data_IF_816907602961
#
_entry.id   IF_816907602961
#
_cell.length_a   1.000
_cell.length_b   1.000
_cell.length_c   1.000
_cell.angle_alpha   90.00
_cell.angle_beta   90.00
_cell.angle_gamma   90.00
#
_symmetry.space_group_name_H-M   'P 1'
#
loop_
_entity.id
_entity.type
_entity.pdbx_description
1 polymer ?
#
# COMPACT_ATOMS: atom_id res chain seq x y z
N UNK A 1 41.87 -9.60 -18.12
CA UNK A 1 41.30 -11.14 -17.95
C UNK A 1 39.98 -11.30 -17.44
N UNK A 2 39.15 -11.99 -18.39
CA UNK A 2 37.40 -12.33 -17.53
C UNK A 2 37.35 -13.10 -16.61
N UNK A 3 35.91 -13.42 -16.11
CA UNK A 3 35.95 -14.55 -15.09
C UNK A 3 35.66 -15.88 -16.89
N UNK A 4 36.01 -16.76 -15.95
CA UNK A 4 36.19 -18.18 -16.39
C UNK A 4 34.64 -18.99 -16.23
N UNK A 5 33.87 -20.01 -17.62
CA UNK A 5 32.85 -20.49 -17.14
C UNK A 5 32.56 -21.32 -15.65
N UNK A 6 33.52 -21.48 -15.34
CA UNK A 6 33.41 -22.05 -13.75
C UNK A 6 33.40 -21.45 -12.86
N UNK A 7 33.61 -20.13 -13.00
CA UNK A 7 33.61 -18.99 -11.97
C UNK A 7 32.38 -18.50 -11.89
N UNK A 8 32.15 -18.32 -13.44
CA UNK A 8 30.40 -17.56 -13.81
C UNK A 8 30.01 -18.68 -13.03
N UNK A 9 29.39 -20.08 -13.88
CA UNK A 9 28.83 -21.37 -13.14
C UNK A 9 28.12 -20.99 -11.34
N UNK A 10 29.82 -20.99 -11.05
CA UNK A 10 30.06 -20.86 -9.26
C UNK A 10 29.10 -19.75 -8.84
N UNK A 11 29.72 -18.04 -9.51
CA UNK A 11 28.71 -17.30 -8.93
C UNK A 11 27.11 -17.31 -9.23
N UNK A 12 26.72 -17.71 -9.73
CA UNK A 12 25.60 -18.17 -10.45
C UNK A 12 24.84 -19.19 -9.69
N UNK A 13 25.42 -20.35 -9.27
CA UNK A 13 25.02 -21.18 -8.48
C UNK A 13 24.60 -20.60 -6.77
N UNK A 14 25.57 -19.57 -6.47
CA UNK A 14 25.71 -18.85 -5.37
C UNK A 14 24.96 -17.85 -5.37
N UNK A 15 24.32 -17.01 -6.18
CA UNK A 15 23.54 -15.70 -6.43
C UNK A 15 22.61 -16.01 -5.18
N UNK A 16 21.65 -16.89 -5.58
CA UNK A 16 20.47 -17.44 -4.83
C UNK A 16 20.18 -17.04 -3.13
N UNK A 17 21.17 -17.97 -2.79
CA UNK A 17 21.25 -18.35 -1.86
C UNK A 17 21.82 -17.02 -0.91
N UNK A 18 22.79 -16.21 -1.74
CA UNK A 18 23.76 -14.96 -1.03
C UNK A 18 22.18 -13.52 -0.79
N UNK A 19 21.24 -13.56 -2.08
CA UNK A 19 20.59 -13.25 -2.17
C UNK A 19 19.28 -13.27 -1.10
N UNK A 20 18.77 -14.61 -0.62
CA UNK A 20 18.08 -15.13 0.20
C UNK A 20 18.52 -14.33 1.37
N UNK A 21 19.94 -14.14 1.82
CA UNK A 21 20.06 -13.36 3.44
C UNK A 21 20.31 -11.87 3.14
N UNK A 22 20.20 -11.31 2.12
CA UNK A 22 19.65 -9.98 2.25
C UNK A 22 18.59 -9.47 3.25
N UNK A 23 18.68 -8.50 4.10
CA UNK A 23 17.63 -8.38 5.08
C UNK A 23 16.76 -7.50 4.17
N UNK A 24 15.39 -7.90 4.41
CA UNK A 24 14.28 -7.25 3.68
C UNK A 24 13.77 -6.36 4.98
N UNK A 25 13.46 -5.61 4.49
CA UNK A 25 12.86 -4.20 5.19
C UNK A 25 11.28 -4.32 4.52
N UNK A 26 10.28 -4.05 5.99
CA UNK A 26 8.43 -3.85 5.51
C UNK A 26 8.75 -2.33 4.68
N UNK A 27 7.41 -2.53 3.98
CA UNK A 27 6.89 -1.63 2.76
C UNK A 27 7.32 0.29 3.11
N UNK A 28 6.50 0.10 4.83
CA UNK A 28 6.29 1.14 5.32
C UNK A 28 7.25 1.89 5.97
N UNK A 29 8.85 1.01 6.56
CA UNK A 29 9.98 1.52 6.73
C UNK A 29 10.29 2.31 5.35
N UNK A 30 10.85 1.12 4.27
CA UNK A 30 11.35 1.89 3.31
C UNK A 30 10.91 2.67 2.43
N UNK A 31 9.21 3.46 2.62
CA UNK A 31 8.57 4.52 2.13
C UNK A 31 9.41 5.66 2.96
N UNK A 32 9.43 5.08 4.40
CA UNK A 32 9.32 6.38 5.58
C UNK A 32 10.96 6.91 4.80
N UNK A 33 11.83 6.01 4.64
CA UNK A 33 13.42 6.42 4.60
C UNK A 33 13.49 6.87 2.98
N UNK A 34 12.42 6.22 1.73
CA UNK A 34 12.45 6.53 0.41
C UNK A 34 11.97 8.19 -0.03
N UNK A 35 11.21 8.71 0.55
CA UNK A 35 10.41 9.41 0.39
C UNK A 35 11.35 10.91 0.88
N UNK A 36 11.98 11.37 1.64
CA UNK A 36 12.39 12.69 1.68
C UNK A 36 13.99 12.57 0.28
N UNK A 37 14.15 11.46 0.54
CA UNK A 37 15.31 11.04 -0.55
C UNK A 37 14.89 11.38 -2.05
N UNK A 38 13.54 10.73 -2.17
CA UNK A 38 12.76 11.24 -3.63
C UNK A 38 12.65 13.22 -3.64
N UNK A 39 12.08 13.33 -2.75
CA UNK A 39 11.58 15.01 -2.87
C UNK A 39 13.07 15.68 -3.08
N UNK A 40 14.01 15.20 -1.92
CA UNK A 40 15.49 16.28 -2.27
C UNK A 40 16.10 15.83 -3.90
N UNK A 41 15.81 14.52 -4.28
CA UNK A 41 16.10 14.53 -5.66
C UNK A 41 15.63 15.10 -6.76
N UNK A 42 14.33 15.02 -6.63
CA UNK A 42 13.20 16.04 -7.49
C UNK A 42 13.43 17.26 -7.47
N UNK A 43 13.84 17.56 -6.41
CA UNK A 43 14.06 19.44 -6.39
C UNK A 43 15.56 20.23 -6.82
N UNK A 44 16.48 19.01 -6.57
CA UNK A 44 17.87 19.56 -7.16
C UNK A 44 18.11 19.53 -8.62
N UNK A 45 18.42 20.90 -9.09
CA UNK A 45 19.00 21.30 -10.31
C UNK A 45 19.51 20.52 -10.92
N UNK A 46 18.80 20.27 -12.10
CA UNK A 46 19.48 19.33 -13.60
C UNK A 46 18.50 18.29 -13.36
N UNK A 47 18.31 17.90 -12.35
CA UNK A 47 17.16 16.29 -12.33
C UNK A 47 15.78 16.83 -13.31
N UNK A 48 15.39 16.07 -14.24
CA UNK A 48 14.50 16.24 -15.21
C UNK A 48 13.48 15.43 -14.29
N UNK A 49 13.44 14.03 -14.09
CA UNK A 49 12.73 12.97 -12.77
C UNK A 49 13.19 12.64 -12.61
N UNK A 50 13.21 11.54 -11.14
CA UNK A 50 13.18 10.69 -10.38
C UNK A 50 12.18 10.49 -9.72
N UNK A 51 12.62 8.72 -9.64
CA UNK A 51 11.34 7.89 -9.45
C UNK A 51 12.05 6.56 -8.34
N UNK A 52 11.53 5.91 -7.67
CA UNK A 52 11.92 4.78 -6.87
C UNK A 52 11.62 3.35 -8.17
N UNK A 53 12.39 2.57 -7.68
CA UNK A 53 12.13 1.47 -8.39
C UNK A 53 12.20 0.18 -7.67
N UNK A 54 12.54 -1.11 -8.38
CA UNK A 54 12.89 -2.77 -7.77
C UNK A 54 10.80 -2.95 -6.84
N UNK A 55 11.02 -3.02 -5.86
CA UNK A 55 10.31 -3.74 -5.56
C UNK A 55 9.49 -2.71 -4.59
N UNK A 56 10.29 -1.64 -4.50
CA UNK A 56 9.82 -0.64 -3.65
C UNK A 56 8.39 0.53 -4.20
N UNK A 57 8.78 0.25 -5.61
CA UNK A 57 8.44 1.07 -6.67
C UNK A 57 7.13 0.05 -6.82
N UNK A 58 6.84 -1.11 -7.33
CA UNK A 58 5.68 -2.05 -7.13
C UNK A 58 5.23 -1.66 -5.74
N UNK A 59 5.52 -1.69 -4.90
CA UNK A 59 4.78 -1.76 -3.42
C UNK A 59 4.72 -2.99 -2.65
N UNK A 60 5.89 -3.60 -3.08
CA UNK A 60 5.79 -5.24 -2.20
C UNK A 60 5.83 -4.79 -0.92
N UNK A 61 5.20 -6.01 -0.46
CA UNK A 61 5.20 -6.11 1.51
C UNK A 61 6.63 -5.79 1.69
N UNK A 62 7.16 -6.79 1.35
CA UNK A 62 9.12 -6.24 1.79
C UNK A 62 9.46 -6.13 0.83
N UNK A 63 10.67 -5.04 1.35
CA UNK A 63 11.53 -4.46 0.40
C UNK A 63 13.05 -4.68 0.27
N UNK A 64 13.37 -5.14 -0.75
CA UNK A 64 14.90 -5.55 -0.71
C UNK A 64 15.83 -4.30 -0.53
N UNK A 65 16.56 -3.67 -1.68
CA UNK A 65 16.98 -3.03 -1.90
C UNK A 65 16.48 -1.28 -2.28
N UNK A 66 16.68 -0.19 -1.57
CA UNK A 66 16.41 1.03 -2.00
C UNK A 66 16.83 1.44 -3.04
N UNK A 67 16.03 1.38 -4.42
CA UNK A 67 16.50 1.69 -5.89
C UNK A 67 16.23 2.90 -5.94
N UNK A 68 17.01 3.98 -7.11
CA UNK A 68 16.29 5.36 -7.45
C UNK A 68 16.86 5.57 -8.93
N UNK A 69 15.86 5.57 -10.12
CA UNK A 69 16.26 6.21 -11.17
C UNK A 69 16.49 7.65 -11.60
N UNK A 70 17.45 8.51 -12.08
CA UNK A 70 17.06 9.63 -12.02
C UNK A 70 17.60 10.11 -13.43
N UNK A 71 16.62 10.60 -13.97
CA UNK A 71 17.54 11.37 -15.39
C UNK A 71 17.83 12.83 -15.13
N UNK A 72 18.87 12.81 -15.59
CA UNK A 72 19.70 14.02 -15.86
C UNK A 72 21.31 13.98 -16.71
N UNK A 73 21.50 15.35 -17.44
CA UNK A 73 22.32 15.02 -17.92
C UNK A 73 24.06 15.72 -17.10
N UNK A 74 23.68 15.79 -16.30
CA UNK A 74 24.82 16.45 -14.85
C UNK A 74 25.19 15.65 -13.67
N UNK A 75 25.01 14.27 -13.88
CA UNK A 75 24.90 13.33 -12.85
C UNK A 75 25.70 13.81 -11.64
N UNK A 76 26.75 13.90 -12.50
CA UNK A 76 28.39 14.69 -10.99
C UNK A 76 27.59 15.55 -10.28
N UNK A 77 27.11 16.75 -10.54
CA UNK A 77 26.45 17.49 -9.47
C UNK A 77 25.38 17.43 -8.71
N UNK A 78 24.93 16.44 -9.41
CA UNK A 78 23.18 15.89 -8.97
C UNK A 78 24.05 14.71 -7.62
N UNK A 79 24.72 13.93 -8.03
CA UNK A 79 25.81 13.55 -6.57
C UNK A 79 26.04 14.48 -5.77
N UNK A 80 26.78 14.98 -6.21
CA UNK A 80 27.63 16.73 -5.18
C UNK A 80 26.51 17.23 -4.39
N UNK A 81 25.85 17.23 -4.87
CA UNK A 81 24.32 18.25 -4.11
C UNK A 81 23.79 17.25 -2.95
N UNK A 82 23.33 15.59 -4.01
CA UNK A 82 22.43 14.81 -2.66
C UNK A 82 23.72 14.56 -1.37
N UNK A 83 25.10 14.55 -1.57
CA UNK A 83 26.46 13.95 -0.75
C UNK A 83 26.11 15.59 0.46
N UNK A 84 25.72 16.29 -0.13
CA UNK A 84 26.19 17.23 1.25
C UNK A 84 24.53 16.97 2.14
N UNK A 85 23.58 16.58 1.93
CA UNK A 85 22.54 16.27 2.79
C UNK A 85 23.14 15.48 3.78
N UNK A 86 22.30 15.99 5.27
CA UNK A 86 22.59 15.11 6.31
C UNK A 86 22.93 13.82 6.61
N UNK A 87 21.43 13.28 6.00
CA UNK A 87 20.97 11.93 6.17
C UNK A 87 21.85 10.79 5.73
N UNK A 88 22.62 11.39 4.78
CA UNK A 88 24.07 10.01 4.25
C UNK A 88 24.81 9.82 5.58
N UNK A 89 24.96 8.98 6.11
CA UNK A 89 25.55 8.05 6.93
C UNK A 89 27.20 7.58 6.71
N UNK A 90 26.85 7.04 5.21
CA UNK A 90 28.56 6.71 4.88
C UNK A 90 28.03 6.44 3.29
N UNK A 91 28.90 6.94 2.17
CA UNK A 91 29.41 6.53 0.91
C UNK A 91 29.78 5.28 0.92
N UNK A 92 29.14 4.36 0.30
CA UNK A 92 29.57 2.71 0.13
C UNK A 92 30.12 2.75 -1.64
N UNK A 93 29.26 3.16 -2.34
CA UNK A 93 30.47 3.17 -3.82
C UNK A 93 30.02 4.62 -4.41
N UNK A 94 30.36 5.51 -5.72
CA UNK A 94 30.64 6.20 -6.69
C UNK A 94 31.13 6.57 -7.71
N UNK A 95 30.60 6.63 -8.43
CA UNK A 95 30.98 6.50 -9.86
C UNK A 95 30.27 7.64 -10.77
N UNK A 96 30.29 7.61 -12.42
CA UNK A 96 30.18 8.79 -13.25
C UNK A 96 28.83 8.73 -13.01
N UNK A 97 27.85 7.46 -12.95
CA UNK A 97 26.50 7.31 -12.97
C UNK A 97 26.15 6.38 -12.48
N UNK A 98 26.31 6.40 -10.89
CA UNK A 98 26.32 5.33 -10.05
C UNK A 98 26.74 5.74 -8.62
N UNK A 99 25.61 6.23 -7.32
CA UNK A 99 25.59 6.07 -5.94
C UNK A 99 25.18 5.23 -4.91
N UNK A 100 26.07 4.58 -4.30
CA UNK A 100 25.59 3.56 -3.21
C UNK A 100 25.78 5.03 -1.91
N UNK A 101 24.66 4.61 -1.29
CA UNK A 101 25.06 5.17 0.50
C UNK A 101 24.94 4.54 1.20
N UNK A 102 24.74 4.48 2.51
CA UNK A 102 24.05 3.66 3.94
C UNK A 102 23.14 5.47 4.29
N UNK A 103 21.95 4.73 4.46
CA UNK A 103 21.03 5.77 5.44
C UNK A 103 19.98 4.78 5.97
N UNK A 104 19.94 5.36 7.55
CA UNK A 104 19.30 4.36 8.07
C UNK A 104 19.75 3.05 8.62
N UNK A 105 20.78 2.78 7.99
CA UNK A 105 21.09 1.25 7.78
C UNK A 105 20.99 0.48 6.95
N UNK A 106 20.05 1.11 5.92
CA UNK A 106 19.56 0.59 4.82
C UNK A 106 20.61 1.35 3.54
N UNK A 107 20.85 0.00 2.79
CA UNK A 107 21.63 0.50 1.29
C UNK A 107 20.51 1.23 0.30
N UNK A 108 21.26 2.81 0.12
CA UNK A 108 20.54 3.06 -1.29
C UNK A 108 21.30 3.24 -2.43
N UNK A 109 20.49 3.06 -3.36
CA UNK A 109 21.59 3.10 -4.87
C UNK A 109 20.62 4.25 -5.36
N UNK A 110 21.64 4.70 -6.33
CA UNK A 110 20.87 6.01 -7.02
C UNK A 110 21.99 5.67 -8.18
N UNK A 111 20.86 5.09 -9.25
CA UNK A 111 21.69 5.17 -10.84
C UNK A 111 20.91 6.32 -11.87
N UNK A 112 22.02 6.84 -12.42
CA UNK A 112 21.94 8.12 -13.69
C UNK A 112 21.82 7.78 -14.62
N UNK A 113 21.01 6.85 -15.69
CA UNK A 113 21.19 6.00 -16.82
C UNK A 113 21.48 7.48 -17.85
N UNK A 114 21.94 7.33 -18.93
CA UNK A 114 21.45 9.04 -19.96
C UNK A 114 20.04 8.79 -20.28
N UNK A 115 20.04 10.21 -20.44
CA UNK A 115 18.42 10.41 -20.67
C UNK A 115 17.39 10.52 -21.90
N UNK A 116 18.29 10.02 -22.70
CA UNK A 116 17.58 9.31 -23.89
C UNK A 116 17.12 7.90 -23.60
N UNK A 117 17.80 6.87 -22.76
CA UNK A 117 17.59 5.66 -22.23
C UNK A 117 16.79 5.51 -20.86
N UNK A 118 16.20 6.32 -20.01
CA UNK A 118 16.25 6.80 -18.36
C UNK A 118 15.10 5.79 -18.26
N UNK A 119 13.92 5.38 -19.01
CA UNK A 119 12.93 4.85 -19.37
C UNK A 119 13.12 3.74 -19.32
N UNK A 120 13.97 2.94 -20.23
CA UNK A 120 14.32 1.52 -20.81
C UNK A 120 15.14 1.03 -18.94
N UNK A 121 15.92 1.88 -18.80
CA UNK A 121 16.56 1.42 -16.96
C UNK A 121 15.39 1.59 -15.83
N UNK A 122 14.47 2.18 -16.06
CA UNK A 122 13.61 2.62 -15.15
C UNK A 122 12.64 1.27 -15.01
N UNK A 123 12.06 0.94 -16.08
CA UNK A 123 11.46 -0.03 -16.58
C UNK A 123 12.19 -1.60 -16.50
N UNK A 124 13.35 -1.80 -16.60
CA UNK A 124 14.23 -3.01 -16.37
C UNK A 124 14.49 -3.19 -14.71
N UNK A 125 14.69 -2.03 -14.12
CA UNK A 125 14.67 -2.04 -12.58
C UNK A 125 13.98 -2.15 -11.98
N UNK A 126 12.43 -1.69 -12.16
CA UNK A 126 11.41 -1.94 -11.71
C UNK A 126 10.90 -3.21 -11.78
N UNK A 127 10.89 -3.86 -12.65
CA UNK A 127 11.16 -5.02 -12.72
C UNK A 127 9.61 -5.50 -13.23
N UNK A 128 8.52 -7.12 -12.49
CA UNK A 128 9.23 -8.13 -12.27
C UNK A 128 10.13 -8.47 -13.25
N UNK A 129 11.25 -9.11 -13.17
CA UNK A 129 11.56 -10.06 -14.17
C UNK A 129 10.70 -10.87 -14.94
N UNK A 130 9.56 -11.15 -14.91
CA UNK A 130 8.58 -11.86 -15.57
C UNK A 130 7.96 -11.42 -16.43
N UNK A 131 7.85 -9.39 -15.32
CA UNK A 131 7.29 -8.65 -16.34
C UNK A 131 8.29 -7.88 -17.87
N UNK A 132 9.35 -8.02 -17.68
CA UNK A 132 10.12 -7.37 -18.59
C UNK A 132 10.40 -8.24 -19.43
N UNK A 133 10.84 -9.47 -18.96
CA UNK A 133 10.76 -11.00 -19.78
C UNK A 133 9.54 -10.95 -20.95
N UNK A 134 8.36 -10.85 -20.36
CA UNK A 134 7.15 -10.48 -21.00
C UNK A 134 6.94 -9.52 -21.93
N UNK A 135 7.78 -8.61 -21.61
CA UNK A 135 7.48 -7.25 -22.86
C UNK A 135 8.61 -7.37 -24.00
N UNK A 136 9.46 -7.79 -23.66
CA UNK A 136 10.53 -8.43 -24.16
C UNK A 136 10.29 -9.35 -25.31
N UNK A 137 9.54 -10.44 -25.40
CA UNK A 137 9.27 -11.30 -25.76
C UNK A 137 8.30 -10.88 -26.91
N UNK A 138 7.03 -10.10 -26.72
CA UNK A 138 6.18 -9.42 -27.34
C UNK A 138 7.28 -8.13 -28.04
N UNK A 139 8.10 -7.32 -27.39
CA UNK A 139 8.65 -6.67 -28.33
C UNK A 139 9.64 -7.34 -29.75
N UNK A 140 10.13 -8.14 -29.70
CA UNK A 140 10.93 -8.97 -30.42
C UNK A 140 9.80 -9.35 -31.09
N UNK A 141 8.26 -9.87 -31.13
CA UNK A 141 7.85 -10.19 -32.35
C UNK A 141 6.95 -9.12 -32.86
N UNK A 142 7.22 -7.90 -32.90
CA UNK A 142 6.80 -7.09 -33.54
C UNK A 142 8.34 -5.87 -34.20
N UNK A 143 9.40 -6.29 -34.07
CA UNK A 143 10.68 -6.17 -34.88
C UNK A 143 11.38 -5.19 -33.68
N UNK A 144 10.63 -4.99 -32.47
CA UNK A 144 11.91 -4.14 -31.52
C UNK A 144 12.71 -5.44 -30.91
N UNK A 145 14.21 -4.99 -30.42
CA UNK A 145 14.87 -5.26 -28.83
C UNK A 145 14.70 -4.27 -27.76
N UNK A 146 13.84 -5.10 -27.07
CA UNK A 146 14.22 -4.01 -25.46
C UNK A 146 15.25 -4.74 -24.84
N UNK A 147 16.24 -4.05 -24.10
CA UNK A 147 17.17 -4.27 -23.25
C UNK A 147 16.84 -3.26 -22.10
N UNK A 148 17.84 -3.81 -20.97
CA UNK A 148 18.27 -2.69 -19.87
C UNK A 148 18.56 -1.58 -20.05
N UNK A 149 19.14 -0.79 -21.09
CA UNK A 149 19.84 0.26 -21.36
C UNK A 149 19.34 0.75 -22.36
N UNK A 150 17.74 0.19 -22.82
CA UNK A 150 17.31 0.77 -24.55
C UNK A 150 16.57 0.28 -24.92
N UNK A 151 15.93 0.86 -26.49
CA UNK A 151 15.15 -0.10 -27.26
C UNK A 151 15.88 -0.15 -28.31
N UNK A 152 15.83 -1.10 -29.25
CA UNK A 152 16.16 -0.96 -30.41
C UNK A 152 15.54 -1.58 -31.75
N UNK A 153 15.84 -1.29 -32.57
CA UNK A 153 15.12 -1.59 -33.79
C UNK A 153 16.04 -2.88 -33.96
N UNK A 154 15.23 -3.89 -34.19
CA UNK A 154 15.26 -5.61 -34.70
C UNK A 154 16.15 -5.53 -36.40
N UNK A 155 15.86 -4.98 -37.21
CA UNK A 155 16.14 -4.95 -37.92
C UNK A 155 18.03 -4.29 -38.18
N UNK A 156 18.52 -3.27 -37.67
CA UNK A 156 19.53 -2.83 -37.92
C UNK A 156 20.02 -2.56 -37.04
N UNK A 157 19.73 -2.66 -35.39
CA UNK A 157 20.22 -2.48 -34.55
C UNK A 157 19.96 -0.85 -33.82
N UNK A 158 19.51 0.14 -34.47
CA UNK A 158 19.10 1.72 -34.36
C UNK A 158 18.94 1.71 -33.53
N UNK A 159 19.33 2.84 -31.97
CA UNK A 159 18.67 3.08 -31.03
C UNK A 159 17.44 3.95 -31.21
N UNK A 160 15.93 3.31 -30.69
CA UNK A 160 15.22 4.28 -30.32
C UNK A 160 15.20 5.08 -29.35
N UNK A 161 15.00 6.41 -28.91
CA UNK A 161 15.31 6.94 -27.29
C UNK A 161 13.65 7.14 -27.14
N UNK A 162 13.84 6.22 -25.71
CA UNK A 162 12.89 6.36 -24.58
C UNK A 162 13.19 6.77 -23.14
N UNK A 163 12.98 7.88 -23.27
CA UNK A 163 13.51 8.88 -21.75
C UNK A 163 12.45 8.63 -20.59
N UNK A 164 11.19 7.87 -21.46
CA UNK A 164 10.23 7.83 -20.15
C UNK A 164 9.77 6.24 -20.85
N UNK A 165 8.98 5.58 -19.07
CA UNK A 165 8.93 4.00 -19.73
C UNK A 165 7.62 4.17 -20.96
N UNK A 166 6.56 4.96 -20.72
CA UNK A 166 4.92 5.70 -21.79
C UNK A 166 6.22 5.15 -23.13
N UNK A 167 7.11 6.03 -23.16
CA UNK A 167 7.68 6.00 -24.81
C UNK A 167 8.06 4.44 -25.39
N UNK A 168 8.48 3.45 -24.50
CA UNK A 168 8.56 2.31 -24.81
C UNK A 168 6.99 1.19 -24.71
N UNK A 169 6.16 1.57 -24.05
CA UNK A 169 4.88 0.95 -24.36
C UNK A 169 4.00 1.48 -25.27
N UNK A 170 4.46 2.63 -25.79
CA UNK A 170 3.91 3.48 -26.99
C UNK A 170 4.48 2.95 -28.35
N UNK A 171 5.89 2.47 -28.23
CA UNK A 171 6.89 2.20 -29.14
C UNK A 171 6.25 0.27 -29.12
N UNK A 172 5.85 -0.40 -28.29
CA UNK A 172 5.86 -1.47 -27.98
C UNK A 172 3.42 -1.40 -29.20
N UNK A 173 3.16 -0.74 -28.66
CA UNK A 173 1.33 -0.31 -28.84
C UNK A 173 1.06 -0.87 -27.68
N UNK A 174 1.29 -0.99 -26.63
CA UNK A 174 1.06 -1.47 -25.49
C UNK A 174 -0.01 -0.68 -25.07
N UNK A 175 -0.94 -0.37 -23.51
CA UNK A 175 -1.18 0.57 -22.69
C UNK A 175 -0.32 0.54 -21.92
N UNK A 176 0.05 1.88 -21.14
CA UNK A 176 1.01 1.63 -19.98
C UNK A 176 0.62 0.97 -18.53
N UNK A 177 1.37 0.00 -18.01
CA UNK A 177 1.35 -0.81 -16.89
C UNK A 177 1.78 0.12 -15.25
N UNK A 178 0.64 0.13 -14.63
CA UNK A 178 1.30 0.87 -13.47
C UNK A 178 2.21 -0.41 -12.86
N UNK A 179 3.51 0.25 -11.77
CA UNK A 179 4.73 -0.69 -11.43
C UNK A 179 3.79 -1.65 -10.48
N UNK A 180 2.66 -1.50 -9.60
CA UNK A 180 2.21 -2.60 -8.66
C UNK A 180 1.80 -3.46 -9.03
N UNK A 181 0.92 -3.56 -10.35
CA UNK A 181 0.67 -4.76 -10.62
C UNK A 181 1.68 -5.47 -12.04
N UNK A 182 2.90 -5.19 -11.84
CA UNK A 182 4.19 -5.96 -12.72
C UNK A 182 4.46 -6.99 -11.77
N UNK A 183 4.07 -8.08 -12.32
CA UNK A 183 4.37 -9.35 -11.88
C UNK A 183 4.38 -10.77 -12.78
N UNK A 184 4.10 -10.42 -13.80
CA UNK A 184 4.43 -11.60 -14.91
C UNK A 184 2.28 -12.15 -15.59
N UNK A 185 1.50 -11.65 -14.72
CA UNK A 185 0.27 -12.33 -14.82
C UNK A 185 -0.35 -12.19 -16.10
N UNK A 186 -0.29 -11.99 -16.83
CA UNK A 186 -1.15 -11.85 -18.02
C UNK A 186 -1.73 -10.06 -17.90
N UNK A 187 -1.15 -9.31 -17.24
CA UNK A 187 -0.88 -7.34 -16.97
C UNK A 187 -1.78 -7.02 -18.00
N UNK A 188 -3.14 -7.07 -17.97
CA UNK A 188 -3.77 -6.28 -18.76
C UNK A 188 -3.69 -4.71 -17.99
N UNK A 189 -3.91 -3.71 -18.93
CA UNK A 189 -3.82 -2.35 -18.05
C UNK A 189 -5.55 -2.17 -17.51
N UNK A 190 -5.17 -2.20 -15.97
CA UNK A 190 -6.04 -2.57 -14.94
C UNK A 190 -6.91 -1.21 -15.53
N UNK A 191 -8.11 -1.17 -14.85
CA UNK A 191 -8.86 0.48 -14.97
C UNK A 191 -8.34 1.70 -13.96
N UNK A 192 -8.32 2.62 -14.02
CA UNK A 192 -8.20 3.76 -13.40
C UNK A 192 -7.62 3.11 -11.69
N UNK A 193 -6.56 3.59 -11.20
CA UNK A 193 -6.18 3.04 -9.67
C UNK A 193 -7.39 3.63 -9.14
N UNK A 194 -7.29 3.54 -7.60
CA UNK A 194 -8.55 4.27 -6.60
C UNK A 194 -7.20 5.01 -5.96
N UNK A 195 -7.39 6.15 -6.70
CA UNK A 195 -6.36 7.44 -6.70
C UNK A 195 -7.22 8.30 -5.42
N UNK A 196 -8.64 8.34 -5.92
CA UNK A 196 -9.79 9.17 -5.43
C UNK A 196 -10.32 8.97 -4.74
N UNK A 197 -9.57 8.54 -3.37
CA UNK A 197 -10.18 8.39 -2.24
C UNK A 197 -10.57 10.05 -1.70
N UNK A 198 -12.05 9.75 -1.02
CA UNK A 198 -12.46 10.57 -0.09
C UNK A 198 -12.91 10.63 1.25
N UNK A 199 -12.01 9.78 1.93
CA UNK A 199 -12.26 10.02 3.16
C UNK A 199 -11.54 8.53 3.99
N UNK A 200 -10.84 8.61 5.00
CA UNK A 200 -10.46 7.20 5.54
C UNK A 200 -11.56 6.99 6.71
N UNK A 201 -11.71 5.45 7.10
CA UNK A 201 -13.22 4.90 7.63
C UNK A 201 -12.57 3.81 9.03
N UNK A 202 -11.53 4.29 8.85
CA UNK A 202 -10.74 3.60 10.02
C UNK A 202 -9.63 4.53 10.84
N UNK A 203 -9.91 4.90 11.56
CA UNK A 203 -8.71 5.68 12.74
C UNK A 203 -8.89 6.17 14.54
N UNK A 204 -8.23 6.02 14.88
CA UNK A 204 -8.25 6.25 16.59
C UNK A 204 -7.59 7.17 17.17
N UNK A 205 -7.89 7.69 18.04
CA UNK A 205 -7.96 8.97 19.35
C UNK A 205 -7.57 8.43 20.28
N UNK A 206 -7.35 9.46 21.11
CA UNK A 206 -6.86 9.64 22.48
C UNK A 206 -8.20 8.84 23.79
N UNK A 207 -9.73 8.68 22.57
CA UNK A 207 -10.33 8.03 23.46
C UNK A 207 -9.88 6.15 24.07
N UNK A 208 -9.15 5.87 22.45
CA UNK A 208 -8.59 4.51 22.88
C UNK A 208 -7.18 4.69 23.04
N UNK A 209 -5.96 4.05 22.19
CA UNK A 209 -4.95 3.92 22.12
C UNK A 209 -4.05 4.76 20.57
N UNK A 210 -5.28 5.48 20.16
CA UNK A 210 -4.43 7.05 19.20
C UNK A 210 -4.20 7.68 20.60
N UNK A 211 -3.41 8.48 19.40
CA UNK A 211 -2.24 9.67 20.73
C UNK A 211 -2.95 11.05 20.26
N UNK A 212 -3.64 11.46 19.32
CA UNK A 212 -3.99 12.65 18.82
C UNK A 212 -5.89 12.95 19.03
N UNK A 213 -5.94 14.17 19.63
CA UNK A 213 -7.51 14.43 19.81
C UNK A 213 -8.49 14.39 19.00
N UNK A 214 -10.00 13.95 19.21
CA UNK A 214 -10.47 14.00 17.63
C UNK A 214 -10.73 15.40 16.49
N UNK A 215 -10.22 16.42 17.40
CA UNK A 215 -10.36 17.77 16.22
C UNK A 215 -9.17 17.59 15.83
N UNK A 216 -8.09 17.02 16.50
CA UNK A 216 -6.61 17.30 15.74
C UNK A 216 -7.02 16.02 14.26
N UNK A 217 -7.07 14.81 14.92
CA UNK A 217 -7.53 14.17 13.60
C UNK A 217 -8.77 14.80 12.42
N UNK A 218 -9.41 15.40 12.81
CA UNK A 218 -10.18 16.27 11.95
C UNK A 218 -9.26 17.21 11.08
N UNK A 219 -8.61 18.22 11.47
CA UNK A 219 -8.00 19.22 10.76
C UNK A 219 -6.89 18.26 9.53
N UNK A 220 -6.11 17.37 10.70
CA UNK A 220 -5.57 16.24 9.33
C UNK A 220 -6.16 15.85 7.94
N UNK A 221 -7.58 15.10 8.58
CA UNK A 221 -8.35 14.81 7.36
C UNK A 221 -8.64 15.98 6.18
N UNK A 222 -9.36 16.74 6.64
CA UNK A 222 -9.42 18.57 5.88
C UNK A 222 -8.18 18.60 5.93
N UNK A 223 -7.06 18.67 5.99
CA UNK A 223 -5.70 19.18 5.48
C UNK A 223 -5.32 18.14 4.09
N UNK A 224 -6.20 17.17 4.32
CA UNK A 224 -5.81 16.25 2.92
C UNK A 224 -6.76 16.42 1.75
N UNK A 225 -7.60 16.99 1.92
CA UNK A 225 -9.17 17.05 1.33
C UNK A 225 -9.89 16.13 1.65
N UNK A 226 -10.28 15.19 2.36
CA UNK A 226 -11.28 14.32 2.47
C UNK A 226 -12.59 14.93 2.97
N UNK A 227 -13.61 14.84 1.89
CA UNK A 227 -14.95 15.16 2.67
C UNK A 227 -15.76 14.44 3.55
N UNK A 228 -15.49 13.05 4.04
CA UNK A 228 -15.75 12.54 5.43
C UNK A 228 -14.24 11.25 6.16
N UNK A 229 -14.74 11.78 7.56
CA UNK A 229 -14.28 10.32 8.35
C UNK A 229 -14.40 9.87 8.91
N UNK A 230 -14.19 8.52 9.57
CA UNK A 230 -14.45 8.21 10.58
C UNK A 230 -13.64 7.82 12.03
N UNK A 231 -13.65 8.54 12.98
CA UNK A 231 -12.85 7.71 14.40
C UNK A 231 -13.51 6.50 15.05
N UNK A 232 -13.15 5.41 14.97
CA UNK A 232 -13.16 4.02 15.29
C UNK A 232 -12.38 3.42 16.52
N UNK A 233 -12.52 4.15 17.95
CA UNK A 233 -11.65 3.74 18.57
C UNK A 233 -12.09 2.29 19.31
N UNK A 234 -11.25 1.49 19.44
CA UNK A 234 -11.20 0.50 19.88
C UNK A 234 -12.26 -0.23 21.01
N UNK A 235 -13.04 -1.22 21.12
CA UNK A 235 -13.85 -1.73 22.45
C UNK A 235 -13.45 -2.49 23.43
N UNK A 236 -13.93 -2.34 24.74
CA UNK A 236 -12.99 -2.69 25.93
C UNK A 236 -12.46 -4.02 26.00
N UNK A 237 -12.68 -4.96 25.55
CA UNK A 237 -11.43 -6.16 25.25
C UNK A 237 -10.74 -6.29 24.38
N UNK A 238 -10.31 -5.17 23.37
CA UNK A 238 -9.27 -4.70 22.33
C UNK A 238 -7.72 -4.92 23.22
N UNK A 239 -7.35 -5.78 22.48
CA UNK A 239 -5.60 -5.74 23.18
C UNK A 239 -4.89 -4.25 23.07
N UNK A 240 -5.96 -3.48 22.91
CA UNK A 240 -4.96 -2.18 22.88
C UNK A 240 -4.74 -1.74 24.02
N UNK A 241 -3.85 -0.23 24.42
CA UNK A 241 -3.35 0.00 25.66
C UNK A 241 -4.51 0.41 26.41
N UNK A 242 -5.33 1.27 25.92
CA UNK A 242 -6.61 1.83 26.23
C UNK A 242 -7.68 1.56 25.25
N UNK A 243 -9.42 1.89 25.73
CA UNK A 243 -10.18 1.33 25.05
C UNK A 243 -11.59 2.06 25.28
N UNK A 244 -12.67 2.03 24.41
CA UNK A 244 -13.61 2.79 24.80
C UNK A 244 -14.52 2.18 25.45
N UNK A 245 -14.70 2.89 26.59
CA UNK A 245 -15.45 2.06 27.55
C UNK A 245 -16.86 2.98 27.91
N UNK A 246 -18.13 2.21 27.63
CA UNK A 246 -19.27 2.32 27.59
C UNK A 246 -19.92 3.97 28.09
N UNK A 247 -19.08 4.60 29.55
CA UNK A 247 -19.25 5.87 29.64
C UNK A 247 -18.68 7.02 28.71
N UNK A 248 -17.52 6.48 27.87
CA UNK A 248 -16.63 7.47 27.02
C UNK A 248 -17.26 7.40 25.68
N UNK A 249 -18.20 6.40 25.39
CA UNK A 249 -18.63 6.39 24.06
C UNK A 249 -19.48 7.76 23.59
N UNK A 250 -20.47 7.98 24.89
CA UNK A 250 -21.40 9.45 25.46
C UNK A 250 -20.45 10.40 24.73
N UNK A 251 -19.30 10.56 25.86
CA UNK A 251 -18.62 11.74 25.39
C UNK A 251 -18.08 11.97 24.46
N UNK A 252 -17.45 10.77 23.78
CA UNK A 252 -17.21 10.55 22.16
C UNK A 252 -18.08 11.26 21.62
N UNK A 253 -19.26 10.70 21.45
CA UNK A 253 -20.31 11.16 20.77
C UNK A 253 -20.76 13.08 21.06
N UNK A 254 -20.54 13.02 22.43
CA UNK A 254 -20.86 14.63 22.43
C UNK A 254 -20.13 15.26 21.76
N UNK A 255 -18.41 15.03 21.77
CA UNK A 255 -17.32 15.65 21.10
C UNK A 255 -18.12 15.56 19.74
N UNK A 256 -18.05 14.97 19.06
CA UNK A 256 -18.41 14.35 17.50
C UNK A 256 -19.29 15.32 17.12
N UNK A 257 -20.70 15.55 17.73
CA UNK A 257 -21.43 16.42 17.63
C UNK A 257 -21.07 17.86 17.47
N UNK A 258 -20.08 18.31 18.60
CA UNK A 258 -19.80 19.51 18.81
C UNK A 258 -18.72 20.07 17.40
N UNK A 259 -18.04 19.05 17.22
CA UNK A 259 -17.23 19.07 16.18
C UNK A 259 -18.04 18.96 14.81
N UNK A 260 -19.16 18.46 14.26
CA UNK A 260 -20.01 18.66 13.61
C UNK A 260 -20.66 19.72 13.41
N UNK A 261 -21.03 20.58 14.62
CA UNK A 261 -21.49 22.28 14.64
C UNK A 261 -20.37 23.04 13.85
N UNK A 262 -19.25 22.44 14.56
CA UNK A 262 -17.84 23.82 14.40
C UNK A 262 -17.85 23.62 12.72
N UNK A 263 -17.51 21.95 12.11
CA UNK A 263 -17.56 22.15 10.76
C UNK A 263 -18.31 21.33 9.48
N UNK A 264 -18.19 22.48 8.81
CA UNK A 264 -19.65 22.24 7.81
C UNK A 264 -18.83 21.46 6.38
N UNK A 265 -17.79 21.76 6.37
CA UNK A 265 -16.72 21.23 4.87
C UNK A 265 -16.41 19.45 4.81
N UNK A 266 -16.52 18.38 6.44
CA UNK A 266 -16.22 17.67 6.56
C UNK A 266 -17.39 16.54 6.93
N UNK A 267 -17.61 15.89 6.77
CA UNK A 267 -18.42 14.97 7.60
C UNK A 267 -17.64 13.69 8.63
N UNK A 268 -18.16 13.97 9.70
CA UNK A 268 -17.31 13.22 10.77
C UNK A 268 -18.71 12.22 11.14
N UNK A 269 -17.72 11.04 11.07
CA UNK A 269 -18.98 9.55 11.71
C UNK A 269 -18.16 9.32 12.84
N UNK A 270 -19.32 8.49 13.88
CA UNK A 270 -18.81 8.62 14.91
C UNK A 270 -18.91 6.89 15.14
N UNK A 271 -17.90 6.35 14.81
CA UNK A 271 -17.70 4.32 14.67
C UNK A 271 -17.25 4.09 16.00
N UNK A 272 -17.07 2.77 15.73
CA UNK A 272 -16.42 2.15 16.54
C UNK A 272 -15.58 0.62 16.22
N UNK A 273 -14.15 0.16 16.37
CA UNK A 273 -13.98 -0.67 16.02
C UNK A 273 -14.29 -2.03 17.31
N UNK A 274 -14.84 -2.98 16.96
CA UNK A 274 -15.44 -3.89 18.19
C UNK A 274 -15.10 -4.94 18.02
N UNK A 275 -14.18 -5.56 19.17
CA UNK A 275 -13.92 -7.02 19.00
C UNK A 275 -14.73 -7.93 18.92
N UNK A 276 -14.56 -9.14 17.73
CA UNK A 276 -15.28 -10.26 17.95
C UNK A 276 -14.63 -11.22 18.77
N UNK A 277 -15.54 -11.49 19.88
CA UNK A 277 -15.13 -12.39 20.71
C UNK A 277 -14.87 -14.12 20.96
N UNK A 278 -14.78 -14.74 21.04
CA UNK A 278 -13.90 -16.22 21.21
C UNK A 278 -15.73 -17.11 20.91
N UNK A 279 -16.64 -16.69 21.16
CA UNK A 279 -17.71 -17.29 21.40
C UNK A 279 -18.12 -17.14 19.30
N UNK A 280 -17.85 -15.65 19.16
CA UNK A 280 -18.30 -15.04 18.10
C UNK A 280 -19.45 -14.07 18.33
N UNK A 281 -19.66 -13.46 19.59
CA UNK A 281 -20.19 -12.66 19.58
C UNK A 281 -19.54 -10.98 19.83
N UNK A 282 -20.17 -9.96 19.83
CA UNK A 282 -19.68 -8.23 19.47
C UNK A 282 -19.10 -8.03 21.15
N UNK A 283 -17.99 -7.50 21.24
CA UNK A 283 -17.54 -6.82 22.44
C UNK A 283 -18.60 -5.28 22.98
N UNK A 284 -19.93 -5.32 22.26
CA UNK A 284 -20.85 -4.67 23.01
C UNK A 284 -22.09 -5.25 22.50
N UNK A 285 -22.79 -4.47 23.65
CA UNK A 285 -24.32 -4.82 23.48
C UNK A 285 -25.48 -4.06 22.29
N UNK A 286 -25.98 -4.63 21.35
CA UNK A 286 -26.08 -4.17 20.26
C UNK A 286 -27.07 -2.24 20.60
N UNK A 287 -27.62 -2.49 22.10
CA UNK A 287 -28.42 -0.94 22.75
C UNK A 287 -26.38 -0.03 22.20
N UNK A 288 -25.53 -0.39 22.67
CA UNK A 288 -24.75 0.59 22.07
C UNK A 288 -23.88 0.54 20.88
N UNK A 289 -23.99 -0.38 20.01
CA UNK A 289 -23.72 -0.19 18.86
C UNK A 289 -24.50 0.33 18.06
N UNK A 290 -26.30 0.28 18.40
CA UNK A 290 -26.94 1.27 17.32
C UNK A 290 -26.60 2.78 17.94
N UNK A 291 -25.34 3.48 18.31
CA UNK A 291 -25.49 4.55 18.86
C UNK A 291 -24.28 5.12 17.98
N UNK A 292 -23.64 4.13 17.14
CA UNK A 292 -22.56 4.56 16.21
C UNK A 292 -23.15 4.34 14.29
N UNK A 293 -23.15 5.37 13.63
CA UNK A 293 -22.80 5.74 12.23
C UNK A 293 -22.09 4.61 11.88
N UNK A 294 -21.21 3.85 12.10
CA UNK A 294 -20.42 2.97 11.38
C UNK A 294 -19.78 1.72 12.86
N UNK A 295 -20.05 0.34 12.09
CA UNK A 295 -19.13 -0.62 13.24
C UNK A 295 -18.69 -1.44 12.12
N UNK A 296 -17.19 -1.43 13.05
CA UNK A 296 -15.96 -2.16 12.44
C UNK A 296 -15.97 -3.38 13.17
N UNK A 297 -15.84 -4.45 12.64
CA UNK A 297 -15.84 -6.07 13.95
C UNK A 297 -13.89 -6.25 13.28
N UNK A 298 -13.48 -6.25 14.24
CA UNK A 298 -11.86 -6.66 14.11
C UNK A 298 -12.24 -8.52 15.14
N UNK A 299 -11.16 -9.24 14.21
CA UNK A 299 -10.56 -10.63 15.03
C UNK A 299 -9.27 -10.64 15.75
N UNK A 300 -9.03 -10.47 17.24
CA UNK A 300 -7.89 -10.32 17.94
C UNK A 300 -7.79 -11.24 18.45
N UNK A 301 -7.56 -12.76 17.69
CA UNK A 301 -6.73 -13.89 18.01
C UNK A 301 -5.55 -14.60 18.33
N UNK A 302 -5.30 -15.24 19.71
CA UNK A 302 -4.46 -15.42 20.38
C UNK A 302 -3.97 -16.75 20.77
N UNK A 303 -5.16 -17.47 20.88
CA UNK A 303 -4.89 -18.56 21.12
C UNK A 303 -4.71 -19.86 20.40
N UNK A 304 -4.99 -19.74 18.93
CA UNK A 304 -4.31 -20.37 18.02
C UNK A 304 -5.68 -21.49 17.69
N UNK A 305 -6.61 -21.02 17.17
CA UNK A 305 -8.30 -21.78 16.89
C UNK A 305 -8.06 -21.83 15.86
N UNK A 306 -8.88 -23.26 15.60
CA UNK A 306 -8.92 -23.95 14.28
C UNK A 306 -9.28 -23.27 13.04
N UNK A 307 -9.17 -23.30 11.98
CA UNK A 307 -9.61 -22.81 10.69
C UNK A 307 -11.22 -22.51 10.35
N UNK A 308 -11.78 -23.81 11.26
CA UNK A 308 -13.22 -23.61 10.98
C UNK A 308 -13.90 -22.95 11.77
N UNK A 309 -13.74 -22.42 13.49
CA UNK A 309 -13.83 -21.57 14.39
C UNK A 309 -13.63 -20.59 14.30
N UNK A 310 -12.21 -19.90 13.63
CA UNK A 310 -12.16 -18.67 13.15
C UNK A 310 -13.57 -18.36 12.19
N UNK A 311 -13.78 -19.02 11.18
CA UNK A 311 -14.82 -18.78 10.12
C UNK A 311 -16.07 -18.43 10.66
N UNK A 312 -16.18 -19.27 11.64
CA UNK A 312 -17.69 -19.39 12.19
C UNK A 312 -17.94 -17.96 12.98
N UNK A 313 -16.69 -17.32 13.72
CA UNK A 313 -16.76 -16.06 14.46
C UNK A 313 -16.71 -14.57 13.08
N UNK A 314 -16.47 -14.81 12.28
CA UNK A 314 -16.37 -13.87 11.01
C UNK A 314 -17.84 -14.32 10.55
N UNK A 315 -18.68 -15.11 10.05
CA UNK A 315 -19.54 -15.54 10.03
C UNK A 315 -20.83 -14.86 10.84
N UNK A 316 -20.53 -15.20 11.92
CA UNK A 316 -21.58 -14.35 12.81
C UNK A 316 -21.14 -12.83 13.14
N UNK A 317 -20.22 -11.90 12.96
CA UNK A 317 -20.29 -10.95 12.99
C UNK A 317 -20.58 -10.64 11.78
N UNK A 318 -20.67 -10.80 10.23
CA UNK A 318 -21.46 -10.22 9.02
C UNK A 318 -22.33 -10.24 9.16
N UNK A 319 -23.09 -11.72 9.87
CA UNK A 319 -24.65 -11.94 9.83
C UNK A 319 -25.33 -11.05 10.91
N UNK A 320 -24.48 -10.23 11.72
CA UNK A 320 -25.22 -9.04 12.66
C UNK A 320 -25.46 -7.80 11.61
N UNK A 321 -26.61 -7.15 12.18
CA UNK A 321 -27.00 -6.45 10.94
C UNK A 321 -26.71 -4.81 11.34
N UNK A 322 -25.89 -5.15 12.94
CA UNK A 322 -25.10 -3.34 12.68
C UNK A 322 -23.82 -3.34 11.94
N UNK A 323 -23.26 -4.99 12.40
CA UNK A 323 -21.56 -4.76 11.44
C UNK A 323 -21.56 -4.32 10.10
N UNK A 324 -20.95 -3.18 9.37
CA UNK A 324 -20.68 -2.41 8.13
C UNK A 324 -19.17 -3.11 7.38
N UNK A 325 -18.55 -3.27 8.11
CA UNK A 325 -17.00 -3.76 7.98
C UNK A 325 -16.20 -4.81 8.91
N UNK A 326 -15.49 -5.54 8.28
CA UNK A 326 -14.73 -6.88 9.06
C UNK A 326 -13.00 -5.68 8.56
N UNK A 327 -12.00 -4.97 10.14
CA UNK A 327 -11.17 -4.71 9.65
C UNK A 327 -10.05 -5.96 9.83
N UNK A 328 -8.88 -5.54 9.08
CA UNK A 328 -7.87 -6.31 8.81
C UNK A 328 -7.63 -7.55 8.60
N UNK A 329 -8.68 -8.37 8.11
CA UNK A 329 -9.14 -9.89 8.21
C UNK A 329 -8.23 -11.09 8.24
N UNK A 330 -7.52 -11.03 7.62
CA UNK A 330 -6.16 -11.86 8.29
C UNK A 330 -5.33 -11.51 9.25
N UNK A 331 -5.09 -10.20 10.49
CA UNK A 331 -4.56 -10.12 11.18
C UNK A 331 -3.09 -10.06 11.17
N UNK A 332 -2.39 -9.68 10.02
CA UNK A 332 -1.02 -10.02 9.46
C UNK A 332 0.03 -8.94 10.33
N UNK A 333 1.13 -9.35 10.27
CA UNK A 333 2.18 -8.55 10.87
C UNK A 333 3.04 -8.44 10.04
N UNK A 334 3.66 -7.80 9.29
CA UNK A 334 4.15 -7.43 8.19
C UNK A 334 6.04 -7.18 8.52
N UNK A 335 7.31 -8.50 8.52
CA UNK A 335 7.24 -9.35 8.15
C UNK A 335 7.41 -10.62 9.29
N UNK A 336 6.56 -10.91 10.56
CA UNK A 336 6.64 -11.01 10.74
C UNK A 336 5.03 -12.65 11.57
N UNK A 337 4.13 -12.04 10.81
CA UNK A 337 2.89 -13.26 11.49
C UNK A 337 2.14 -12.91 9.45
N UNK A 338 1.99 -13.96 9.29
CA UNK A 338 1.50 -14.34 7.86
C UNK A 338 -0.34 -14.26 7.80
N UNK A 339 -0.73 -14.05 8.45
CA UNK A 339 -2.26 -14.05 8.63
C UNK A 339 -3.26 -15.23 9.55
N UNK A 340 -3.81 -15.30 9.59
CA UNK A 340 -5.28 -16.30 9.88
C UNK A 340 -5.28 -17.57 8.57
N UNK A 341 -5.00 -18.88 9.23
CA UNK A 341 -5.37 -19.60 8.42
C UNK A 341 -6.56 -20.03 8.20
N UNK A 342 -6.95 -19.20 7.21
CA UNK A 342 -8.99 -19.77 6.76
C UNK A 342 -9.23 -19.63 5.57
N UNK A 343 -10.38 -19.85 5.33
CA UNK A 343 -11.31 -20.14 4.27
C UNK A 343 -11.80 -18.79 4.07
N UNK A 344 -10.86 -18.01 2.84
CA UNK A 344 -10.76 -16.74 1.99
C UNK A 344 -11.87 -17.02 1.20
N UNK A 345 -12.20 -18.08 0.41
CA UNK A 345 -13.13 -18.01 -0.39
C UNK A 345 -14.53 -18.09 0.06
N UNK A 346 -14.77 -18.59 1.17
CA UNK A 346 -15.85 -18.20 1.96
C UNK A 346 -16.11 -17.02 3.00
N UNK A 347 -15.20 -16.44 3.24
CA UNK A 347 -15.19 -15.43 4.06
C UNK A 347 -15.85 -14.11 2.59
N UNK A 348 -15.45 -14.07 1.40
CA UNK A 348 -15.68 -13.42 0.21
C UNK A 348 -17.02 -13.61 -0.15
N UNK A 349 -16.95 -14.85 0.14
CA UNK A 349 -18.71 -15.35 -0.36
C UNK A 349 -20.07 -14.61 0.20
N UNK A 350 -19.57 -14.76 1.94
CA UNK A 350 -20.11 -14.46 2.88
C UNK A 350 -20.03 -12.64 2.81
N UNK A 351 -18.95 -11.87 2.61
CA UNK A 351 -18.95 -11.22 2.81
C UNK A 351 -19.66 -10.13 1.24
N UNK A 352 -20.21 -10.47 0.50
CA UNK A 352 -20.70 -10.28 -0.78
C UNK A 352 -22.41 -10.78 -0.66
N UNK A 353 -22.61 -11.65 0.54
CA UNK A 353 -24.07 -12.46 0.55
C UNK A 353 -24.84 -10.99 1.53
N UNK A 354 -23.69 -10.86 2.44
CA UNK A 354 -24.00 -10.30 3.36
C UNK A 354 -23.87 -8.51 3.31
N UNK A 355 -23.02 -8.12 2.25
CA UNK A 355 -23.00 -6.66 1.91
C UNK A 355 -21.91 -6.50 3.01
N UNK A 356 -21.33 -7.05 3.57
CA UNK A 356 -20.02 -6.55 4.46
C UNK A 356 -18.86 -6.63 3.55
N UNK A 357 -18.50 -5.03 4.03
CA UNK A 357 -17.35 -4.92 3.41
C UNK A 357 -16.14 -5.20 4.34
N UNK A 358 -14.92 -5.31 3.24
CA UNK A 358 -13.80 -5.70 3.91
C UNK A 358 -12.53 -5.09 3.87
N UNK A 359 -11.81 -4.68 5.05
CA UNK A 359 -10.47 -3.60 4.71
C UNK A 359 -9.34 -3.97 3.59
N UNK A 360 -9.08 -3.18 3.52
CA UNK A 360 -7.59 -3.38 2.79
C UNK A 360 -6.49 -1.80 3.67
N UNK A 361 -6.65 -2.62 4.92
CA UNK A 361 -5.42 -1.27 5.92
C UNK A 361 -4.14 -1.33 5.60
N UNK A 362 -3.73 0.43 5.61
CA UNK A 362 -2.86 0.85 5.09
C UNK A 362 -1.83 1.03 6.12
N UNK A 363 -1.75 0.80 7.53
CA UNK A 363 -1.10 0.87 8.59
C UNK A 363 0.32 -0.34 7.99
N UNK A 364 1.71 0.21 8.46
CA UNK A 364 2.87 -0.47 7.64
C UNK A 364 2.61 -1.65 8.40
N UNK A 365 2.33 -1.99 9.15
CA UNK A 365 2.93 -3.43 10.33
C UNK A 365 1.67 -4.57 9.50
N UNK A 366 0.92 -3.60 9.01
CA UNK A 366 -0.53 -4.80 8.43
C UNK A 366 -0.43 -4.81 7.08
N UNK A 367 -0.62 -3.70 6.27
CA UNK A 367 -1.06 -3.99 4.86
C UNK A 367 -2.16 -5.42 4.39
N UNK A 368 -3.11 -5.37 4.92
CA UNK A 368 -3.77 -6.11 5.25
C UNK A 368 -5.85 -6.04 4.75
N UNK A 369 -6.23 -6.54 3.50
CA UNK A 369 -6.08 -7.32 2.91
C UNK A 369 -4.94 -7.24 2.10
N UNK A 370 -3.71 -8.29 2.16
CA UNK A 370 -2.53 -7.83 1.03
C UNK A 370 -3.23 -8.01 -0.55
N UNK A 371 -2.47 -7.66 -1.29
CA UNK A 371 -2.42 -7.36 -2.65
C UNK A 371 -3.03 -8.57 -3.38
N UNK A 372 -2.34 -9.87 -2.70
CA UNK A 372 -3.15 -11.13 -3.51
C UNK A 372 -4.37 -11.44 -3.27
N UNK A 373 -4.99 -11.06 -1.71
CA UNK A 373 -6.63 -11.64 -0.92
C UNK A 373 -7.34 -10.50 -1.48
N UNK A 374 -6.85 -9.25 -1.77
CA UNK A 374 -7.52 -8.03 -2.19
C UNK A 374 -7.92 -8.20 -3.67
N UNK A 375 -7.16 -8.92 -4.76
CA UNK A 375 -7.67 -9.49 -5.89
C UNK A 375 -8.04 -10.69 -6.01
N UNK A 376 -8.72 -11.42 -4.99
CA UNK A 376 -9.47 -12.11 -4.71
C UNK A 376 -10.94 -11.90 -4.42
N UNK A 377 -10.84 -10.86 -3.57
CA UNK A 377 -12.16 -10.30 -2.76
C UNK A 377 -12.85 -9.85 -4.14
N UNK A 378 -12.12 -8.64 -4.38
CA UNK A 378 -12.93 -7.97 -5.03
C UNK A 378 -13.34 -8.70 -6.63
N UNK A 379 -12.79 -9.88 -7.23
CA UNK A 379 -12.77 -10.58 -8.15
C UNK A 379 -14.31 -11.95 -7.71
N UNK A 380 -13.97 -11.89 -6.62
CA UNK A 380 -15.75 -13.17 -5.98
C UNK A 380 -16.81 -11.82 -5.71
N UNK A 381 -16.50 -9.98 -5.94
CA UNK A 381 -18.00 -9.52 -5.89
C UNK A 381 -17.66 -8.32 -4.66
N UNK A 382 -17.25 -8.87 -3.58
CA UNK A 382 -16.74 -7.93 -2.50
C UNK A 382 -16.36 -6.10 -2.36
N UNK A 383 -16.70 -6.00 -1.96
CA UNK A 383 -16.60 -4.38 -1.90
C UNK A 383 -15.28 -4.69 -0.35
N UNK A 384 -14.80 -3.33 -0.60
CA UNK A 384 -13.46 -3.32 0.31
C UNK A 384 -13.67 -1.70 0.91
N UNK A 385 -13.11 -1.65 1.62
CA UNK A 385 -12.78 0.00 2.16
C UNK A 385 -10.80 0.19 2.53
N UNK A 386 -10.29 0.99 1.57
CA UNK A 386 -8.84 1.38 1.91
C UNK A 386 -9.00 2.62 3.07
N UNK A 387 -7.90 2.10 4.01
CA UNK A 387 -8.00 3.23 5.51
C UNK A 387 -6.59 3.60 5.80
N UNK A 388 -6.44 3.96 6.82
CA UNK A 388 -5.13 4.20 7.33
C UNK A 388 -4.59 3.28 8.86
N UNK A 389 -5.79 2.88 9.24
CA UNK A 389 -5.59 2.43 10.66
C UNK A 389 -4.87 3.66 11.75
N UNK A 390 -5.12 5.15 11.24
CA UNK A 390 -4.46 5.69 11.65
C UNK A 390 -4.28 6.42 13.55
N UNK A 391 -3.37 5.84 13.77
CA UNK A 391 -3.16 5.99 15.70
C UNK A 391 -2.46 7.39 16.07
N UNK A 392 -2.44 8.37 14.90
CA UNK A 392 -1.90 9.79 14.37
C UNK A 392 -1.67 10.36 13.50
N UNK A 393 -2.22 11.77 13.47
CA UNK A 393 -2.18 12.60 12.56
C UNK A 393 -0.80 12.80 11.45
N UNK A 394 0.35 12.56 11.84
CA UNK A 394 1.68 12.68 11.27
C UNK A 394 1.85 11.33 10.42
N UNK A 395 1.01 10.19 10.41
CA UNK A 395 1.40 9.08 9.83
C UNK A 395 -0.17 8.59 8.73
N UNK A 396 -1.07 9.58 9.21
CA UNK A 396 -2.20 9.53 8.30
C UNK A 396 -2.00 9.36 6.57
N UNK A 397 -1.18 10.40 6.19
CA UNK A 397 -1.29 10.62 4.89
C UNK A 397 -0.46 9.04 4.29
N UNK A 398 0.70 9.10 4.74
CA UNK A 398 1.85 7.77 4.62
C UNK A 398 0.94 6.56 4.60
N UNK A 399 0.12 6.24 5.72
CA UNK A 399 -0.68 4.90 5.74
C UNK A 399 -1.39 5.17 4.88
N UNK A 400 -2.21 6.26 4.43
CA UNK A 400 -3.25 5.81 3.54
C UNK A 400 -2.90 5.52 2.18
N UNK A 401 -1.55 6.55 1.91
CA UNK A 401 -0.70 5.66 0.47
C UNK A 401 -0.33 4.21 0.44
N UNK A 402 0.00 3.83 1.86
CA UNK A 402 0.59 2.37 1.52
C UNK A 402 -1.07 1.40 1.29
N UNK A 403 -1.96 1.71 1.66
CA UNK A 403 -3.35 1.55 1.69
C UNK A 403 -4.09 1.19 -0.12
N UNK A 404 -3.43 2.41 -0.60
CA UNK A 404 -3.92 2.78 -2.20
C UNK A 404 -3.14 1.52 -2.71
N UNK A 405 -1.62 1.73 -2.44
CA UNK A 405 -0.73 0.50 -3.24
C UNK A 405 -0.99 -0.56 -3.08
N UNK A 406 -1.25 -0.74 -1.63
CA UNK A 406 -1.19 -2.30 -1.53
C UNK A 406 -2.59 -2.54 -2.70
N UNK A 407 -4.05 -2.25 -2.22
CA UNK A 407 -4.90 -2.31 -3.41
C UNK A 407 -5.00 -2.09 -4.77
N UNK A 408 -4.14 -1.15 -5.48
CA UNK A 408 -3.35 -1.36 -7.01
C UNK A 408 -2.96 -2.59 -6.88
N UNK A 409 -1.93 -2.91 -5.92
CA UNK A 409 -1.37 -4.47 -6.44
C UNK A 409 -2.70 -5.66 -6.66
N UNK A 410 -3.38 -5.64 -6.00
CA UNK A 410 -4.50 -6.70 -5.68
C UNK A 410 -5.76 -6.13 -6.73
N UNK A 411 -5.25 -5.15 -7.88
CA UNK A 411 -5.89 -4.01 -9.07
C UNK A 411 -7.25 -4.58 -8.87
N UNK A 412 -7.39 -3.79 -7.61
CA UNK A 412 -8.38 -2.80 -7.19
C UNK A 412 -8.71 -1.40 -7.63
N UNK A 413 -10.26 -1.44 -8.26
CA UNK A 413 -10.80 -0.23 -8.75
C UNK A 413 -11.40 0.75 -8.66
N UNK A 414 -11.50 1.62 -8.34
CA UNK A 414 -12.68 2.56 -7.62
C UNK A 414 -14.07 2.08 -7.31
N UNK A 415 -14.61 1.38 -8.44
CA UNK A 415 -15.83 0.84 -8.30
C UNK A 415 -16.12 -0.57 -7.56
N UNK A 416 -14.87 -1.18 -6.82
CA UNK A 416 -14.98 -2.14 -5.89
C UNK A 416 -14.80 -1.10 -4.15
N UNK A 417 -14.16 -0.03 -4.25
CA UNK A 417 -13.98 0.91 -3.44
C UNK A 417 -15.04 1.22 -2.21
N UNK A 418 -15.46 0.99 -1.41
CA UNK A 418 -16.01 1.84 -0.71
C UNK A 418 -16.10 3.59 -0.64
N UNK A 419 -15.17 3.75 0.00
CA UNK A 419 -14.66 5.74 0.41
C UNK A 419 -13.92 6.41 -1.07
N UNK A 420 -14.27 5.75 -1.77
CA UNK A 420 -14.33 6.24 -3.70
C UNK A 420 -15.13 6.77 -3.53
N UNK A 421 -16.31 7.04 -2.91
CA UNK A 421 -17.94 7.23 -3.30
C UNK A 421 -18.28 8.32 -2.60
N UNK A 422 -19.63 8.83 -2.88
CA UNK A 422 -19.71 10.52 -2.21
C UNK A 422 -19.99 9.91 -1.45
N UNK A 423 -20.62 10.96 0.04
CA UNK A 423 -20.96 10.72 1.31
C UNK A 423 -22.32 9.83 1.60
N UNK A 424 -23.23 10.13 0.41
CA UNK A 424 -24.87 10.12 -0.28
C UNK A 424 -24.64 8.06 -0.21
N UNK A 425 -23.70 8.25 -0.89
CA UNK A 425 -23.64 6.78 -1.42
C UNK A 425 -22.92 5.84 -0.36
N UNK A 426 -22.06 6.60 0.59
CA UNK A 426 -21.57 5.50 1.05
C UNK A 426 -22.29 5.09 2.66
N UNK A 427 -23.41 6.92 2.98
CA UNK A 427 -24.49 6.13 4.17
C UNK A 427 -24.92 4.92 3.21
N UNK A 428 -25.57 5.19 2.24
CA UNK A 428 -26.49 4.25 1.47
C UNK A 428 -26.06 2.88 1.07
N UNK A 429 -24.77 2.57 1.62
CA UNK A 429 -24.27 1.31 1.64
C UNK A 429 -24.09 0.77 2.91
N UNK A 430 -23.82 1.52 4.02
CA UNK A 430 -23.79 1.32 4.93
C UNK A 430 -25.37 0.56 5.99
N UNK A 431 -26.20 2.33 5.22
CA UNK A 431 -28.05 1.65 5.13
C UNK A 431 -28.10 -0.15 4.32
N UNK A 432 -27.83 -0.55 3.75
CA UNK A 432 -27.99 -1.18 2.89
C UNK A 432 -27.47 -2.95 3.14
N UNK A 433 -26.41 -2.31 4.02
CA UNK A 433 -25.94 -3.58 4.83
C UNK A 433 -26.38 -4.22 6.17
N UNK A 434 -26.79 -2.61 6.76
CA UNK A 434 -27.92 -2.59 7.80
C UNK A 434 -29.10 -3.03 7.68
#
# INVERSE_FOLDING_TARGET
AGLDATVESAIAGALPALRAHIPRIPLGRAVAIAEPILQQLRKTPGVEWAEPAGSLRRGQDLIGDIEFVVSTDRPGEVIDEFLRGPEVTRTLHRSARRLYVLIDRVQVGIRFPEPDNAGASLLYLTGSAAHFDALRAHAQSIGWRLTSSGLHAAADGAPRPAPTETDIYSALGLPWVPPEIRQGDDEVAVAAPPDDIRGDLHMHSIYSDGRDSVDAMVDACRALGYEYMAITDHSPHSAATRSLTPDAVKRQADEIAALRDRFDDITILHGCEVDILIDGTLDFSDRVLEQFDIVLASLHERAGQERDKLLKRYLAAMHHPLVTMITHPTNRLVPHRAGYDLDYDRLFEAAVETKTILEVDGAPAHLDLDGALARRAVAAGAMVSVDSDSHRTDTLERQMYLGIVTARRGWVEPRHVMNTRSIADLRALIAAKR
#
